data_IF_419871134398
#
_entry.id   IF_419871134398
#
_cell.length_a   1.000
_cell.length_b   1.000
_cell.length_c   1.000
_cell.angle_alpha   90.00
_cell.angle_beta   90.00
_cell.angle_gamma   90.00
#
_symmetry.space_group_name_H-M   'P 1'
#
loop_
_entity.id
_entity.type
_entity.pdbx_description
1 polymer ?
#
# COMPACT_ATOMS: atom_id res chain seq x y z
N UNK A 1 -11.65 -5.67 68.14
CA UNK A 1 -10.50 -5.76 66.58
C UNK A 1 -9.26 -5.90 67.57
N UNK A 2 -8.86 -7.41 67.21
CA UNK A 2 -7.69 -7.82 67.42
C UNK A 2 -6.62 -7.27 66.22
N UNK A 3 -5.43 -6.52 67.08
CA UNK A 3 -4.19 -6.10 65.86
C UNK A 3 -4.18 -7.00 64.90
N UNK A 4 -4.26 -8.47 65.29
CA UNK A 4 -3.03 -9.14 64.48
C UNK A 4 -4.66 -9.55 63.11
N UNK A 5 -5.62 -9.17 63.54
CA UNK A 5 -6.61 -9.36 62.62
C UNK A 5 -6.58 -8.02 61.33
N UNK A 6 -6.40 -7.01 61.73
CA UNK A 6 -6.47 -6.04 61.48
C UNK A 6 -5.40 -6.08 60.07
N UNK A 7 -4.18 -6.68 60.08
CA UNK A 7 -3.19 -6.33 59.21
C UNK A 7 -3.31 -7.73 58.34
N UNK A 8 -3.81 -8.59 58.98
CA UNK A 8 -4.54 -10.04 57.73
C UNK A 8 -5.62 -9.30 56.67
N UNK A 9 -6.43 -8.47 57.26
CA UNK A 9 -7.25 -8.08 56.44
C UNK A 9 -6.87 -7.51 55.38
N UNK A 10 -6.15 -5.89 55.61
CA UNK A 10 -5.03 -5.64 54.67
C UNK A 10 -3.99 -6.34 53.97
N UNK A 11 -3.61 -7.18 54.11
CA UNK A 11 -2.60 -8.13 53.96
C UNK A 11 -3.29 -9.15 52.28
N UNK A 12 -4.73 -9.44 53.08
CA UNK A 12 -5.53 -10.24 52.00
C UNK A 12 -6.05 -9.24 50.82
N UNK A 13 -6.67 -8.17 50.88
CA UNK A 13 -6.95 -7.24 50.53
C UNK A 13 -5.64 -6.40 49.16
N UNK A 14 -4.73 -5.99 49.60
CA UNK A 14 -3.71 -5.69 49.26
C UNK A 14 -2.85 -7.12 48.44
N UNK A 15 -2.47 -8.02 48.88
CA UNK A 15 -1.85 -8.80 48.07
C UNK A 15 -2.36 -9.44 46.56
N UNK A 16 -3.45 -9.54 45.98
CA UNK A 16 -3.73 -9.42 44.50
C UNK A 16 -3.44 -8.71 43.59
N UNK A 17 -3.73 -7.16 44.01
CA UNK A 17 -3.42 -5.84 43.70
C UNK A 17 -1.62 -6.19 43.11
N UNK A 18 -0.68 -6.67 44.32
CA UNK A 18 0.62 -6.45 44.47
C UNK A 18 0.99 -7.62 43.83
N UNK A 19 0.51 -8.49 43.49
CA UNK A 19 0.68 -9.27 42.46
C UNK A 19 0.55 -9.41 41.17
N UNK A 20 -0.46 -8.69 40.72
CA UNK A 20 -0.59 -8.22 39.43
C UNK A 20 0.34 -7.31 39.18
N UNK A 21 0.66 -6.55 39.94
CA UNK A 21 1.21 -5.18 39.47
C UNK A 21 2.59 -5.61 39.22
N UNK A 22 3.31 -6.48 40.19
CA UNK A 22 4.45 -7.39 40.35
C UNK A 22 4.33 -8.21 38.88
N UNK A 23 3.38 -8.93 38.29
CA UNK A 23 3.60 -9.85 37.43
C UNK A 23 3.62 -8.87 35.94
N UNK A 24 2.83 -7.63 35.74
CA UNK A 24 2.59 -7.12 34.89
C UNK A 24 4.17 -6.42 34.51
N UNK A 25 4.93 -5.46 36.01
CA UNK A 25 6.13 -5.04 35.76
C UNK A 25 7.06 -5.99 35.72
N UNK A 26 7.05 -7.05 35.82
CA UNK A 26 7.85 -8.33 35.18
C UNK A 26 7.84 -8.65 34.01
N UNK A 27 6.87 -8.80 33.07
CA UNK A 27 6.54 -8.95 32.21
C UNK A 27 6.57 -8.45 31.34
N UNK A 28 6.50 -6.79 31.06
CA UNK A 28 6.44 -5.97 30.33
C UNK A 28 7.65 -5.78 29.18
N UNK A 29 8.24 -5.69 30.02
CA UNK A 29 9.83 -5.86 28.96
C UNK A 29 9.76 -7.19 27.98
N UNK A 30 9.12 -8.19 28.47
CA UNK A 30 9.39 -9.38 27.59
C UNK A 30 8.10 -9.45 26.35
N UNK A 31 6.76 -8.65 26.36
CA UNK A 31 6.11 -8.63 25.85
C UNK A 31 6.06 -7.35 24.62
N UNK A 32 6.79 -6.43 25.32
CA UNK A 32 7.15 -4.91 23.89
C UNK A 32 8.54 -5.72 23.20
N UNK A 33 9.50 -6.59 23.72
CA UNK A 33 10.39 -7.38 23.03
C UNK A 33 9.60 -8.22 21.76
N UNK A 34 8.89 -9.03 22.25
CA UNK A 34 8.00 -9.92 21.59
C UNK A 34 6.86 -9.49 20.41
N UNK A 35 6.04 -8.03 20.79
CA UNK A 35 5.55 -6.92 19.87
C UNK A 35 6.19 -6.47 19.10
N UNK A 36 7.64 -6.48 19.19
CA UNK A 36 9.10 -5.45 18.10
C UNK A 36 9.28 -6.75 17.27
N UNK A 37 9.31 -7.59 17.63
CA UNK A 37 9.85 -9.10 17.08
C UNK A 37 8.66 -9.22 15.38
N UNK A 38 7.65 -9.73 16.16
CA UNK A 38 6.32 -9.29 15.46
C UNK A 38 6.12 -8.15 14.19
N UNK A 39 6.33 -6.93 14.50
CA UNK A 39 6.33 -5.80 14.39
C UNK A 39 7.32 -6.08 13.01
N UNK A 40 8.70 -6.27 13.20
CA UNK A 40 9.75 -6.83 12.19
C UNK A 40 9.52 -8.01 11.56
N UNK A 41 8.56 -8.61 11.93
CA UNK A 41 8.89 -10.25 10.74
C UNK A 41 7.61 -9.65 9.99
N UNK A 42 6.83 -9.01 10.32
CA UNK A 42 5.37 -8.91 9.73
C UNK A 42 5.90 -7.52 8.30
N UNK A 43 6.23 -6.62 8.61
CA UNK A 43 7.54 -5.73 7.97
C UNK A 43 8.00 -6.89 6.90
N UNK A 44 9.30 -7.47 7.15
CA UNK A 44 9.74 -8.24 6.18
C UNK A 44 8.80 -9.22 5.08
N UNK A 45 7.53 -9.65 5.79
CA UNK A 45 7.12 -10.62 5.00
C UNK A 45 6.14 -9.39 3.88
N UNK A 46 5.15 -8.26 4.16
CA UNK A 46 4.95 -7.48 3.45
C UNK A 46 6.00 -6.88 2.28
N UNK A 47 7.41 -6.62 2.55
CA UNK A 47 8.36 -6.39 1.71
C UNK A 47 8.30 -7.28 0.70
N UNK A 48 8.52 -8.15 1.22
CA UNK A 48 8.29 -9.64 0.35
C UNK A 48 7.32 -9.68 -1.02
N UNK A 49 5.83 -9.96 -0.25
CA UNK A 49 5.07 -9.82 -0.86
C UNK A 49 4.26 -8.73 -1.70
N UNK A 50 5.23 -7.46 -1.66
CA UNK A 50 5.29 -6.67 -2.53
C UNK A 50 6.44 -6.53 -3.70
N UNK A 51 7.27 -7.25 -3.21
CA UNK A 51 8.22 -7.18 -4.44
C UNK A 51 7.79 -8.49 -5.35
N UNK A 52 7.27 -9.80 -4.91
CA UNK A 52 6.74 -10.63 -5.11
C UNK A 52 5.49 -9.89 -6.32
N UNK A 53 4.82 -9.63 -6.09
CA UNK A 53 3.87 -8.47 -6.86
C UNK A 53 4.25 -7.63 -8.10
N UNK A 54 5.01 -7.28 -7.86
CA UNK A 54 5.71 -6.11 -8.66
C UNK A 54 5.89 -6.80 -9.98
N UNK A 55 7.07 -8.37 -9.50
CA UNK A 55 7.64 -9.11 -10.11
C UNK A 55 6.36 -10.24 -11.18
N UNK A 56 5.17 -10.35 -10.49
CA UNK A 56 3.90 -10.95 -11.32
C UNK A 56 3.84 -9.67 -12.55
N UNK A 57 3.58 -7.98 -12.03
CA UNK A 57 3.00 -7.05 -13.31
C UNK A 57 3.84 -7.06 -14.51
N UNK A 58 5.55 -7.07 -14.08
CA UNK A 58 6.56 -7.59 -15.17
C UNK A 58 6.50 -8.64 -15.83
N UNK A 59 6.10 -9.93 -15.39
CA UNK A 59 6.18 -11.00 -16.52
C UNK A 59 4.54 -11.05 -16.99
N UNK A 60 3.45 -10.39 -16.36
CA UNK A 60 2.66 -10.23 -17.07
C UNK A 60 2.51 -9.33 -18.23
N UNK A 61 3.57 -8.49 -17.88
CA UNK A 61 3.72 -7.24 -19.32
C UNK A 61 4.37 -8.26 -20.14
N UNK A 62 5.36 -8.84 -19.91
CA UNK A 62 6.16 -9.56 -20.55
C UNK A 62 5.43 -10.89 -21.61
N UNK A 63 4.72 -11.07 -20.80
CA UNK A 63 3.82 -12.30 -21.59
C UNK A 63 2.78 -11.76 -22.68
N UNK A 64 2.12 -10.30 -22.32
CA UNK A 64 1.92 -9.66 -23.68
C UNK A 64 2.53 -9.26 -24.66
N UNK A 65 3.87 -9.21 -24.78
CA UNK A 65 4.17 -8.44 -25.70
C UNK A 65 4.73 -7.02 -25.52
N UNK A 66 4.30 -6.62 -24.25
CA UNK A 66 4.43 -5.20 -24.13
C UNK A 66 5.52 -4.88 -23.54
N UNK A 67 6.42 -4.94 -24.22
CA UNK A 67 7.88 -4.76 -23.77
C UNK A 67 8.30 -3.18 -24.83
N UNK A 68 7.96 -1.71 -23.89
CA UNK A 68 8.65 -1.01 -24.34
C UNK A 68 7.57 -0.47 -25.51
N UNK A 69 6.37 -0.72 -25.79
CA UNK A 69 5.60 -0.04 -26.49
C UNK A 69 5.83 1.49 -25.83
N UNK A 70 6.40 2.25 -27.06
CA UNK A 70 6.41 3.62 -27.00
C UNK A 70 4.96 4.54 -27.17
N UNK A 71 4.52 4.24 -26.25
CA UNK A 71 3.29 5.58 -25.97
C UNK A 71 4.08 6.64 -25.41
N UNK A 72 4.71 7.26 -26.68
CA UNK A 72 5.63 8.19 -26.86
C UNK A 72 6.13 8.52 -25.32
N UNK A 73 7.45 8.42 -24.82
CA UNK A 73 7.92 8.33 -23.07
C UNK A 73 8.08 9.73 -23.84
N UNK A 74 7.85 10.81 -23.62
CA UNK A 74 7.44 12.37 -24.13
C UNK A 74 8.87 12.84 -22.68
N UNK A 75 8.58 14.16 -23.14
CA UNK A 75 9.66 14.70 -22.03
C UNK A 75 8.72 14.97 -21.09
N UNK A 76 7.13 15.18 -20.70
CA UNK A 76 6.40 15.02 -19.66
C UNK A 76 6.58 13.67 -18.93
N UNK A 77 6.52 12.66 -19.81
CA UNK A 77 6.35 11.06 -18.61
C UNK A 77 8.00 11.15 -17.94
N UNK A 78 9.26 11.51 -18.76
CA UNK A 78 10.59 11.34 -17.88
C UNK A 78 10.43 11.70 -16.95
N UNK A 79 10.11 13.36 -16.92
CA UNK A 79 10.20 14.27 -16.15
C UNK A 79 9.03 13.69 -14.81
N UNK A 80 8.02 13.16 -14.76
CA UNK A 80 7.00 12.04 -13.81
C UNK A 80 7.69 11.21 -13.49
N UNK A 81 8.51 10.37 -14.23
CA UNK A 81 9.47 9.54 -13.83
C UNK A 81 10.37 9.47 -12.57
N UNK A 82 11.11 10.64 -13.48
CA UNK A 82 12.27 11.06 -12.73
C UNK A 82 12.23 11.73 -11.53
N UNK A 83 11.15 12.64 -11.63
CA UNK A 83 10.95 13.21 -10.26
C UNK A 83 9.69 12.18 -9.14
N UNK A 84 9.24 11.06 -9.49
CA UNK A 84 8.84 10.11 -8.55
C UNK A 84 9.68 9.49 -8.17
N UNK A 85 10.81 8.93 -9.01
CA UNK A 85 11.91 8.07 -8.65
C UNK A 85 12.84 8.77 -7.64
N UNK A 86 13.07 10.25 -7.65
CA UNK A 86 13.97 10.97 -6.54
C UNK A 86 12.79 10.86 -5.22
N UNK A 87 11.53 10.76 -5.64
CA UNK A 87 10.93 10.68 -4.33
C UNK A 87 10.61 9.27 -3.83
N UNK A 88 11.37 7.99 -4.23
CA UNK A 88 10.91 7.12 -4.07
C UNK A 88 12.16 6.68 -2.89
N UNK A 89 13.83 7.97 -3.20
CA UNK A 89 14.86 7.77 -2.64
C UNK A 89 14.84 8.73 -1.41
N UNK A 90 13.80 8.94 -1.17
CA UNK A 90 13.34 9.39 0.34
C UNK A 90 12.41 9.50 0.98
N UNK A 91 10.89 8.46 0.34
CA UNK A 91 9.72 7.94 0.72
C UNK A 91 9.45 6.85 -0.19
N UNK A 92 9.43 5.86 -0.80
CA UNK A 92 9.37 4.51 -1.31
C UNK A 92 7.45 4.70 -1.60
N UNK A 93 6.95 4.66 -0.06
CA UNK A 93 5.74 4.64 0.20
C UNK A 93 4.98 5.66 -0.35
N UNK A 94 5.13 7.07 -0.16
CA UNK A 94 4.75 8.07 -1.05
C UNK A 94 4.91 8.35 -2.47
N UNK A 95 6.60 7.77 -3.31
CA UNK A 95 6.02 7.51 -4.79
C UNK A 95 5.12 6.29 -5.10
N UNK A 96 4.80 5.04 -4.44
CA UNK A 96 4.04 4.32 -4.42
C UNK A 96 2.82 4.80 -4.72
N UNK A 97 2.19 5.46 -3.69
CA UNK A 97 1.15 6.07 -3.26
C UNK A 97 0.78 7.27 -4.87
N UNK A 98 1.76 8.20 -4.89
CA UNK A 98 1.54 9.21 -5.98
C UNK A 98 1.43 8.29 -7.38
N UNK A 99 1.97 7.57 -8.33
CA UNK A 99 2.40 7.04 -8.61
C UNK A 99 0.99 6.39 -9.42
N UNK A 100 0.58 5.52 -8.16
CA UNK A 100 -1.19 5.19 -8.56
C UNK A 100 -2.28 6.62 -8.22
N UNK A 101 -1.96 7.18 -7.66
CA UNK A 101 -2.78 8.63 -8.04
C UNK A 101 -2.81 9.68 -9.38
N UNK A 102 -2.06 9.09 -10.25
CA UNK A 102 -1.47 9.17 -11.41
C UNK A 102 -2.75 8.56 -12.44
N UNK A 103 -2.55 7.40 -12.00
CA UNK A 103 -3.32 6.32 -12.48
C UNK A 103 -4.89 6.72 -12.09
N UNK A 104 -4.96 6.94 -11.05
CA UNK A 104 -6.59 6.93 -10.77
C UNK A 104 -7.16 8.43 -11.19
N UNK A 105 -6.32 9.51 -11.16
CA UNK A 105 -6.73 10.82 -12.13
C UNK A 105 -6.77 10.32 -13.27
N UNK A 106 -6.09 9.53 -14.39
CA UNK A 106 -6.09 9.40 -15.53
C UNK A 106 -7.82 8.79 -15.97
N UNK A 107 -8.07 7.33 -15.03
CA UNK A 107 -8.93 6.87 -15.18
C UNK A 107 -10.56 7.66 -14.85
N UNK A 108 -10.13 8.25 -14.11
CA UNK A 108 -11.29 9.05 -13.22
C UNK A 108 -11.53 10.46 -14.91
N UNK A 109 -10.71 11.02 -15.05
CA UNK A 109 -11.04 11.72 -16.20
C UNK A 109 -11.39 11.17 -17.49
N UNK A 110 -10.98 9.77 -18.22
CA UNK A 110 -11.54 9.23 -19.01
C UNK A 110 -12.97 8.46 -18.41
N UNK A 111 -13.21 8.15 -17.79
CA UNK A 111 -14.88 8.05 -17.05
C UNK A 111 -15.68 8.98 -17.18
N UNK A 112 -15.34 10.10 -17.01
CA UNK A 112 -15.77 11.27 -16.81
C UNK A 112 -15.82 11.84 -18.46
N UNK A 113 -15.36 11.77 -19.40
CA UNK A 113 -15.16 11.73 -20.85
C UNK A 113 -16.18 10.86 -21.80
N UNK A 114 -16.48 9.59 -21.21
CA UNK A 114 -17.46 8.72 -21.54
C UNK A 114 -18.66 8.51 -21.10
N UNK A 115 -18.48 9.39 -19.55
CA UNK A 115 -20.15 9.09 -18.91
C UNK A 115 -20.45 10.31 -18.63
N UNK A 116 -20.54 11.34 -19.06
CA UNK A 116 -20.91 13.31 -18.36
C UNK A 116 -22.34 12.62 -17.79
N UNK A 117 -23.18 11.92 -18.21
CA UNK A 117 -24.82 11.97 -17.41
C UNK A 117 -24.31 11.55 -15.75
N UNK A 118 -23.05 10.89 -15.48
CA UNK A 118 -23.55 9.85 -14.25
C UNK A 118 -23.33 11.23 -13.12
N UNK A 119 -23.77 11.42 -12.22
CA UNK A 119 -23.61 12.47 -11.09
C UNK A 119 -21.95 12.33 -10.53
N UNK A 120 -21.58 13.02 -10.34
CA UNK A 120 -20.19 12.97 -9.68
C UNK A 120 -19.75 12.37 -8.54
N UNK A 121 -20.86 11.44 -8.20
CA UNK A 121 -20.63 10.56 -6.79
C UNK A 121 -20.35 9.62 -7.13
N UNK A 122 -20.30 8.37 -8.28
CA UNK A 122 -20.13 7.35 -8.79
C UNK A 122 -18.69 7.18 -8.90
N UNK A 123 -18.15 8.22 -9.64
CA UNK A 123 -16.68 8.43 -9.93
C UNK A 123 -15.08 8.19 -8.63
N UNK A 124 -15.68 8.22 -7.87
CA UNK A 124 -14.63 8.42 -6.61
C UNK A 124 -13.26 7.52 -5.75
N UNK A 125 -14.24 6.25 -6.26
CA UNK A 125 -13.17 5.25 -5.60
C UNK A 125 -12.06 3.84 -7.24
N UNK A 126 -11.06 4.01 -6.81
CA UNK A 126 -10.19 3.19 -7.77
C UNK A 126 -11.12 2.01 -8.47
N UNK A 127 -11.60 1.13 -7.45
CA UNK A 127 -12.92 -0.10 -8.03
C UNK A 127 -13.95 0.30 -8.68
N UNK A 128 -14.07 1.43 -8.64
CA UNK A 128 -15.25 2.14 -9.44
C UNK A 128 -15.04 2.20 -10.23
N UNK A 129 -13.93 3.33 -10.65
CA UNK A 129 -13.65 3.79 -11.99
C UNK A 129 -13.19 2.44 -13.16
N UNK A 130 -12.05 1.73 -11.83
CA UNK A 130 -11.64 0.33 -12.72
C UNK A 130 -13.32 -0.38 -13.24
N UNK A 131 -14.12 -0.66 -12.84
CA UNK A 131 -15.20 -1.38 -13.10
C UNK A 131 -16.30 -0.41 -14.18
N UNK A 132 -16.53 0.30 -14.27
CA UNK A 132 -16.68 1.74 -14.92
C UNK A 132 -16.10 1.65 -16.22
N UNK A 133 -14.57 1.31 -16.61
CA UNK A 133 -13.76 1.01 -17.68
C UNK A 133 -13.93 -0.08 -18.50
N UNK A 134 -14.15 -1.12 -17.33
CA UNK A 134 -14.10 -2.52 -17.90
C UNK A 134 -14.88 -3.29 -18.84
N UNK A 135 -13.96 -3.33 -20.38
CA UNK A 135 -14.76 -3.98 -21.63
C UNK A 135 -14.79 -2.50 -22.25
N UNK A 136 -14.85 -1.38 -22.32
CA UNK A 136 -14.89 -0.01 -22.66
C UNK A 136 -14.07 0.12 -23.42
N UNK A 137 -12.54 0.40 -22.18
CA UNK A 137 -11.24 1.63 -22.45
C UNK A 137 -10.21 0.07 -21.95
N UNK A 138 -10.54 -0.53 -20.49
CA UNK A 138 -9.70 -1.74 -20.26
C UNK A 138 -10.11 -2.73 -20.89
N UNK A 139 -8.71 -3.05 -21.55
CA UNK A 139 -8.76 -4.48 -22.04
C UNK A 139 -9.12 -5.67 -20.28
N UNK A 140 -9.05 -6.75 -20.25
CA UNK A 140 -9.25 -7.65 -19.68
C UNK A 140 -7.60 -7.61 -18.75
N UNK A 141 -6.52 -7.64 -19.61
CA UNK A 141 -4.92 -7.79 -19.12
C UNK A 141 -5.16 -6.27 -18.38
N UNK A 142 -5.11 -5.24 -18.71
CA UNK A 142 -5.52 -3.98 -18.36
C UNK A 142 -6.01 -3.96 -17.11
N UNK A 143 -7.13 -4.24 -17.28
CA UNK A 143 -8.09 -4.26 -15.73
C UNK A 143 -7.63 -5.30 -14.82
N UNK A 144 -7.03 -6.23 -15.04
CA UNK A 144 -5.75 -6.90 -13.63
C UNK A 144 -4.58 -6.25 -13.69
N UNK A 145 -3.93 -5.72 -13.93
CA UNK A 145 -2.92 -4.78 -13.81
C UNK A 145 -3.68 -3.86 -12.96
N UNK A 146 -4.59 -3.15 -13.55
CA UNK A 146 -4.95 -1.87 -12.65
C UNK A 146 -5.28 -2.25 -11.35
N UNK A 147 -5.74 -3.64 -11.08
CA UNK A 147 -6.30 -3.95 -9.78
C UNK A 147 -5.04 -4.41 -8.79
N UNK A 148 -3.92 -5.33 -9.21
CA UNK A 148 -2.71 -5.44 -8.79
C UNK A 148 -1.90 -4.15 -8.27
N UNK A 149 -2.15 -2.87 -9.01
CA UNK A 149 -1.53 -1.67 -9.05
C UNK A 149 -2.00 -1.15 -7.59
N UNK A 150 -3.55 -0.83 -7.77
CA UNK A 150 -4.12 -0.88 -6.49
C UNK A 150 -4.08 -1.88 -4.83
N UNK A 151 -3.81 -2.70 -5.54
CA UNK A 151 -3.65 -4.23 -4.42
C UNK A 151 -1.99 -3.72 -3.59
N UNK A 152 -1.36 -3.25 -4.75
CA UNK A 152 0.56 -3.12 -4.23
C UNK A 152 0.33 -1.45 -3.85
N UNK A 153 -0.71 -0.87 -3.86
CA UNK A 153 -0.81 0.95 -3.61
C UNK A 153 -1.30 0.79 -1.95
N UNK A 154 -2.35 -0.01 -2.01
CA UNK A 154 -3.07 -0.17 -0.71
C UNK A 154 -2.21 -1.07 0.19
N UNK A 155 -0.86 -1.96 0.11
CA UNK A 155 -0.61 -2.50 0.67
C UNK A 155 0.96 -1.33 1.64
N UNK A 156 1.46 -0.82 0.54
CA UNK A 156 2.27 0.13 0.86
C UNK A 156 1.79 1.26 1.60
N UNK A 157 0.59 1.56 1.55
CA UNK A 157 -0.23 2.51 2.42
C UNK A 157 -0.33 1.95 4.03
N UNK A 158 0.09 1.05 3.91
CA UNK A 158 -0.49 0.29 5.38
C UNK A 158 1.12 -0.01 6.29
N UNK A 159 1.58 0.09 5.20
CA UNK A 159 3.20 0.24 6.21
C UNK A 159 3.61 1.41 6.56
N UNK A 160 3.92 1.46 8.00
CA UNK A 160 4.11 2.80 8.38
C UNK A 160 5.94 2.84 8.09
N UNK A 161 6.45 1.75 8.56
CA UNK A 161 8.20 1.68 8.48
C UNK A 161 8.33 0.88 7.10
N UNK A 162 7.67 1.52 5.73
CA UNK A 162 7.33 0.18 4.37
C UNK A 162 9.45 0.75 4.12
N UNK A 163 10.17 0.42 3.73
CA UNK A 163 11.90 0.57 4.14
C UNK A 163 11.88 -0.77 2.30
N UNK A 164 12.28 -0.24 1.40
CA UNK A 164 11.99 -0.55 0.49
C UNK A 164 13.23 -1.39 -0.49
N UNK A 165 14.90 -0.85 0.42
CA UNK A 165 15.77 -0.74 0.05
C UNK A 165 16.18 -2.26 -1.10
N UNK A 166 16.55 -2.16 -2.81
CA UNK A 166 16.50 -2.94 -3.28
C UNK A 166 15.00 -3.79 -3.90
N UNK A 167 13.75 -3.43 -3.95
CA UNK A 167 12.80 -3.39 -4.49
C UNK A 167 12.42 -2.72 -5.88
N UNK A 168 12.23 -3.40 -7.01
CA UNK A 168 12.17 -2.81 -8.00
C UNK A 168 10.64 -1.85 -8.21
N UNK A 169 11.07 -0.70 -7.29
CA UNK A 169 9.44 0.52 -7.48
C UNK A 169 9.72 1.10 -8.68
N UNK A 170 11.06 1.20 -9.69
CA UNK A 170 10.83 2.05 -10.74
C UNK A 170 10.04 1.33 -11.53
N UNK A 171 10.58 0.06 -11.74
CA UNK A 171 9.14 -0.65 -12.50
C UNK A 171 7.99 -0.24 -12.03
N UNK A 172 7.51 -0.57 -10.82
CA UNK A 172 5.88 0.13 -10.67
C UNK A 172 5.64 1.22 -10.73
N UNK A 173 6.65 2.27 -10.72
CA UNK A 173 6.12 3.89 -11.29
C UNK A 173 6.22 3.56 -12.64
N UNK A 174 6.77 2.93 -13.61
CA UNK A 174 7.13 3.09 -15.15
C UNK A 174 5.58 1.94 -15.39
N UNK A 175 5.14 1.42 -14.80
CA UNK A 175 3.61 0.43 -15.36
C UNK A 175 2.63 1.13 -14.93
N UNK A 176 2.84 2.12 -13.72
CA UNK A 176 1.84 3.07 -13.22
C UNK A 176 1.65 4.33 -14.36
N UNK A 177 2.86 4.63 -15.15
CA UNK A 177 2.83 5.91 -15.58
C UNK A 177 2.08 5.29 -16.85
N UNK A 178 2.51 4.22 -17.51
CA UNK A 178 2.34 3.54 -18.65
C UNK A 178 1.14 3.34 -18.81
N UNK A 179 0.18 3.04 -17.64
CA UNK A 179 -1.16 2.65 -17.55
C UNK A 179 -1.89 3.81 -17.51
N UNK A 180 -1.25 4.74 -16.95
CA UNK A 180 -1.47 6.19 -16.76
C UNK A 180 -1.97 6.88 -18.59
N UNK A 181 -0.48 7.10 -19.23
CA UNK A 181 -0.96 7.36 -19.96
C UNK A 181 -1.55 6.59 -21.38
N UNK A 182 -1.83 5.52 -21.42
CA UNK A 182 -2.31 5.00 -21.74
C UNK A 182 -4.26 5.37 -21.93
N UNK A 183 -4.45 5.12 -20.60
CA UNK A 183 -5.89 6.14 -19.99
C UNK A 183 -5.74 7.50 -20.21
N UNK A 184 -5.34 8.21 -20.63
CA UNK A 184 -5.18 9.55 -21.43
C UNK A 184 -4.85 9.61 -22.55
N UNK A 185 -4.09 8.58 -23.50
CA UNK A 185 -4.47 8.87 -24.79
C UNK A 185 -5.80 7.72 -25.52
N UNK A 186 -6.47 8.52 -26.04
CA UNK A 186 -7.77 8.55 -27.02
C UNK A 186 -8.75 9.83 -26.52
#
# INVERSE_FOLDING_TARGET
>A
MDWKTFFSQIIDSLAWPAVTVFVVVLLRDKVTDLLLRLKKLKHKETEIEFAEGISELIQEREAQGIEGEELARNNEYQNQFDFLSRLADISPRSAVLESFRIVESAAAKKAAKLYPDLENRYARSPPHLQKMLKGEVLSKNEFRQFDQLRKLRNEAAHDEEFDVRGMPIEAYIDIALSMASRLESE
#
